data_IF_372970271188
#
_entry.id   IF_372970271188
#
_cell.length_a   1.000
_cell.length_b   1.000
_cell.length_c   1.000
_cell.angle_alpha   90.00
_cell.angle_beta   90.00
_cell.angle_gamma   90.00
#
_symmetry.space_group_name_H-M   'P 1'
#
loop_
_entity.id
_entity.type
_entity.pdbx_description
1 polymer ?
#
# COMPACT_ATOMS: atom_id res chain seq x y z
N UNK A 1 19.86 21.23 -20.40
CA UNK A 1 20.34 20.40 -19.93
C UNK A 1 19.22 19.32 -20.39
N UNK A 2 19.69 18.21 -21.03
CA UNK A 2 19.17 16.96 -21.71
C UNK A 2 18.47 16.22 -20.38
N UNK A 3 16.91 16.67 -20.75
CA UNK A 3 16.14 15.74 -19.93
C UNK A 3 16.16 13.85 -19.93
N UNK A 4 17.28 13.51 -19.49
CA UNK A 4 17.34 12.06 -19.74
C UNK A 4 16.38 11.48 -19.75
N UNK A 5 15.55 11.09 -20.30
CA UNK A 5 14.22 10.33 -20.51
C UNK A 5 14.59 8.70 -19.75
N UNK A 6 13.87 8.95 -18.63
CA UNK A 6 13.83 7.68 -17.59
C UNK A 6 13.43 6.45 -18.49
N UNK A 7 14.88 5.40 -18.85
CA UNK A 7 14.34 4.63 -19.18
C UNK A 7 13.51 3.11 -18.55
N UNK A 8 13.50 3.14 -17.33
CA UNK A 8 12.86 2.08 -16.37
C UNK A 8 12.41 2.79 -15.10
N UNK A 9 11.60 1.57 -14.61
CA UNK A 9 11.01 2.30 -12.69
C UNK A 9 11.70 0.73 -12.32
N UNK A 10 12.39 0.83 -11.24
CA UNK A 10 12.12 0.17 -9.94
C UNK A 10 10.84 0.34 -8.62
N UNK A 11 9.96 -0.48 -9.19
CA UNK A 11 8.77 -0.29 -7.92
C UNK A 11 8.91 -1.16 -6.83
N UNK A 12 9.28 -0.41 -5.71
CA UNK A 12 9.54 -1.08 -4.14
C UNK A 12 8.51 -1.10 -3.51
N UNK A 13 8.36 -2.64 -2.45
CA UNK A 13 7.35 -2.56 -1.90
C UNK A 13 7.17 -2.14 -0.64
N UNK A 14 6.15 -2.81 0.22
CA UNK A 14 6.09 -1.70 1.73
C UNK A 14 7.38 -1.89 2.59
N UNK A 15 7.94 -0.69 3.13
CA UNK A 15 9.25 -0.40 3.63
C UNK A 15 9.00 -0.97 5.11
N UNK A 16 7.73 -0.46 5.72
CA UNK A 16 8.10 0.15 7.46
C UNK A 16 8.80 0.08 8.14
N UNK A 17 9.90 0.94 7.92
CA UNK A 17 10.83 1.14 8.58
C UNK A 17 12.01 0.31 8.79
N UNK A 18 11.96 -0.85 7.60
CA UNK A 18 13.75 -1.15 7.47
C UNK A 18 14.90 -1.22 6.58
N UNK A 19 14.99 0.04 7.34
CA UNK A 19 15.78 0.77 6.76
C UNK A 19 17.31 0.75 6.26
N UNK A 20 17.79 -0.30 6.72
CA UNK A 20 19.07 -1.29 6.41
C UNK A 20 19.08 -1.84 5.25
N UNK A 21 17.41 -2.70 4.61
CA UNK A 21 16.72 -3.47 3.97
C UNK A 21 16.53 -2.73 2.44
N UNK A 22 16.37 -1.40 3.09
CA UNK A 22 15.71 -0.26 1.77
C UNK A 22 17.26 0.18 1.08
N UNK A 23 18.02 0.42 1.95
CA UNK A 23 19.48 0.92 1.31
C UNK A 23 20.59 -0.70 0.66
N UNK A 24 20.44 -1.74 1.29
CA UNK A 24 20.69 -3.02 0.85
C UNK A 24 20.18 -2.96 -0.60
N UNK A 25 18.68 -2.88 -0.36
CA UNK A 25 18.03 -2.84 -1.86
C UNK A 25 18.74 -2.08 -2.73
N UNK A 26 18.43 -0.95 -2.89
CA UNK A 26 18.94 0.56 -3.08
C UNK A 26 20.34 0.12 -4.31
N UNK A 27 21.31 -0.13 -3.34
CA UNK A 27 22.67 -0.65 -4.08
C UNK A 27 22.46 -2.23 -4.69
N UNK A 28 21.70 -3.09 -4.14
CA UNK A 28 21.61 -4.38 -5.30
C UNK A 28 21.03 -3.44 -6.32
N UNK A 29 20.22 -2.94 -6.31
CA UNK A 29 19.48 -2.15 -7.64
C UNK A 29 20.59 -1.21 -8.50
N UNK A 30 21.88 -0.86 -7.76
CA UNK A 30 22.53 0.01 -8.87
C UNK A 30 22.35 1.29 -8.46
N UNK A 31 21.75 1.73 -7.39
CA UNK A 31 21.46 3.17 -6.87
C UNK A 31 22.80 3.65 -6.15
N UNK A 32 23.19 4.91 -6.50
CA UNK A 32 24.80 5.31 -5.57
C UNK A 32 24.18 6.76 -4.94
N UNK A 33 24.81 6.80 -3.79
CA UNK A 33 24.52 7.89 -3.25
C UNK A 33 25.19 9.10 -3.87
N UNK A 34 24.41 10.09 -4.84
CA UNK A 34 24.78 11.04 -5.34
C UNK A 34 25.67 12.05 -4.35
N UNK A 35 27.13 12.46 -5.27
CA UNK A 35 28.37 13.13 -4.58
C UNK A 35 28.01 14.68 -4.35
N UNK A 36 27.24 15.06 -4.71
CA UNK A 36 26.82 17.04 -4.08
C UNK A 36 25.68 17.20 -3.73
N UNK A 37 24.48 16.02 -3.45
CA UNK A 37 22.92 16.28 -3.19
C UNK A 37 23.03 15.02 -2.22
N UNK A 38 23.42 13.98 -2.12
CA UNK A 38 23.06 13.12 -1.33
C UNK A 38 22.17 11.76 -1.11
N UNK A 39 21.83 12.04 -2.35
CA UNK A 39 20.27 10.77 -2.21
C UNK A 39 20.90 10.19 -3.12
N UNK A 40 20.06 8.66 -3.09
CA UNK A 40 20.01 7.54 -4.05
C UNK A 40 19.78 8.21 -5.08
N UNK A 41 20.55 7.59 -6.28
CA UNK A 41 20.04 7.52 -7.89
C UNK A 41 20.57 6.66 -8.86
N UNK A 42 19.98 5.81 -9.49
CA UNK A 42 20.62 5.18 -10.75
C UNK A 42 20.57 6.38 -11.77
N UNK A 43 21.44 6.05 -12.65
CA UNK A 43 22.14 6.74 -14.06
C UNK A 43 21.11 6.81 -15.33
N UNK A 44 20.16 6.06 -14.88
CA UNK A 44 18.99 5.90 -16.40
C UNK A 44 17.64 5.27 -15.78
N UNK A 45 17.30 4.88 -14.13
CA UNK A 45 16.15 3.87 -13.80
C UNK A 45 15.49 5.52 -12.41
N UNK A 46 14.56 5.41 -12.14
CA UNK A 46 13.95 6.10 -10.98
C UNK A 46 13.13 4.85 -10.32
N UNK A 47 12.91 4.96 -9.13
CA UNK A 47 12.52 4.32 -8.26
C UNK A 47 11.16 4.66 -7.56
N UNK A 48 10.13 3.68 -7.68
CA UNK A 48 8.58 4.45 -7.06
C UNK A 48 8.38 3.62 -6.25
N UNK A 49 7.56 4.27 -4.70
CA UNK A 49 7.68 3.63 -3.69
C UNK A 49 5.89 3.28 -3.72
N UNK A 50 5.66 2.22 -3.25
CA UNK A 50 4.39 1.55 -3.21
C UNK A 50 3.40 2.59 -2.04
N UNK A 51 4.10 3.08 -0.98
CA UNK A 51 3.50 3.60 0.34
C UNK A 51 4.35 3.21 1.67
N UNK A 52 3.56 2.73 2.42
CA UNK A 52 3.92 2.26 3.71
C UNK A 52 5.17 2.23 4.11
N UNK A 53 5.70 3.30 4.38
CA UNK A 53 7.23 4.08 4.85
C UNK A 53 7.73 3.68 6.30
N UNK A 54 6.29 3.82 7.09
CA UNK A 54 6.67 3.84 8.24
C UNK A 54 5.94 2.83 9.19
N UNK A 55 5.78 3.30 10.34
CA UNK A 55 5.17 1.93 11.41
C UNK A 55 6.05 0.44 11.74
N UNK A 56 6.05 -0.14 12.25
CA UNK A 56 6.36 -1.24 12.91
C UNK A 56 7.83 -1.88 13.09
N UNK A 57 8.89 -1.49 12.07
CA UNK A 57 10.41 -1.61 11.54
C UNK A 57 11.38 -0.46 12.21
N UNK A 58 12.01 -0.80 12.74
CA UNK A 58 13.08 -0.52 13.68
C UNK A 58 13.65 1.11 13.20
N UNK A 59 13.73 1.40 11.88
CA UNK A 59 14.52 2.46 11.24
C UNK A 59 14.05 3.68 10.48
N UNK A 60 12.27 4.06 11.50
CA UNK A 60 11.45 5.24 10.81
C UNK A 60 11.91 6.32 10.13
N UNK A 61 13.00 7.02 11.24
CA UNK A 61 13.34 8.17 10.54
C UNK A 61 14.61 7.96 9.12
N UNK A 62 15.18 6.93 9.59
CA UNK A 62 15.95 6.55 8.16
C UNK A 62 15.36 6.57 6.86
N UNK A 63 14.21 5.74 6.72
CA UNK A 63 13.58 5.74 5.73
C UNK A 63 13.46 7.01 5.07
N UNK A 64 12.67 7.89 5.81
CA UNK A 64 11.84 8.87 5.56
C UNK A 64 13.09 9.87 5.73
N UNK A 65 14.04 9.96 5.82
CA UNK A 65 15.38 10.64 5.12
C UNK A 65 15.60 10.21 4.03
N UNK A 66 16.11 8.94 3.72
CA UNK A 66 16.30 8.58 2.19
C UNK A 66 14.96 8.76 1.31
N UNK A 67 13.78 7.96 1.57
CA UNK A 67 12.84 8.55 0.10
C UNK A 67 12.43 9.77 0.30
N UNK A 68 12.59 10.61 1.41
CA UNK A 68 12.44 11.87 0.91
C UNK A 68 13.28 12.86 -0.13
N UNK A 69 14.17 12.62 0.23
CA UNK A 69 15.66 12.80 -0.07
C UNK A 69 15.43 12.56 -1.71
N UNK A 70 15.07 11.26 -1.99
CA UNK A 70 15.07 10.58 -3.77
C UNK A 70 13.90 11.55 -4.19
N UNK A 71 12.70 11.54 -3.41
CA UNK A 71 11.11 12.49 -4.08
C UNK A 71 11.57 13.95 -4.12
N UNK A 72 12.05 14.30 -3.31
CA UNK A 72 12.20 15.62 -3.35
C UNK A 72 13.30 16.12 -4.73
N UNK A 73 14.71 14.86 -4.58
CA UNK A 73 15.73 15.43 -5.97
C UNK A 73 15.26 14.71 -7.16
N UNK A 74 14.08 14.03 -7.06
CA UNK A 74 13.30 13.62 -8.73
C UNK A 74 13.44 12.31 -8.71
N UNK A 75 14.46 11.42 -8.14
CA UNK A 75 14.93 10.43 -8.84
C UNK A 75 14.26 9.07 -7.85
N UNK A 76 12.85 9.96 -7.00
CA UNK A 76 11.76 8.65 -6.92
C UNK A 76 10.61 8.91 -7.10
N UNK A 77 9.54 8.54 -7.29
CA UNK A 77 8.41 8.89 -7.05
C UNK A 77 7.37 7.67 -5.47
N UNK A 78 6.55 8.63 -5.62
CA UNK A 78 5.97 7.45 -4.27
C UNK A 78 4.31 7.32 -4.60
N UNK A 79 3.03 6.45 -3.86
CA UNK A 79 1.75 6.49 -3.57
C UNK A 79 1.89 6.47 -1.99
N UNK A 80 0.48 7.24 -1.83
CA UNK A 80 0.19 7.25 -0.02
C UNK A 80 0.40 5.53 -0.01
N UNK A 81 0.72 5.32 1.15
CA UNK A 81 0.31 3.86 2.07
C UNK A 81 -1.16 4.46 3.29
N UNK A 82 -1.50 3.60 3.29
CA UNK A 82 -2.68 3.39 4.42
C UNK A 82 -1.93 4.33 5.82
N UNK A 83 -0.65 3.63 6.18
CA UNK A 83 0.01 4.00 7.20
C UNK A 83 0.48 5.46 7.37
N UNK A 84 0.88 6.05 6.42
CA UNK A 84 0.78 7.59 5.92
C UNK A 84 -0.30 8.30 5.98
N UNK A 85 -2.13 7.66 5.68
CA UNK A 85 -2.53 8.03 5.56
C UNK A 85 -3.30 8.21 7.19
N UNK A 86 -2.97 6.71 7.71
CA UNK A 86 -3.14 6.80 9.35
C UNK A 86 -2.67 8.00 10.27
N UNK A 87 -1.75 7.79 9.99
CA UNK A 87 -0.78 9.23 10.74
C UNK A 87 -1.28 10.08 10.74
N UNK A 88 -1.74 10.78 8.95
CA UNK A 88 -2.37 12.01 9.00
C UNK A 88 -3.67 12.02 9.93
N UNK A 89 -4.08 11.03 10.13
CA UNK A 89 -5.63 10.90 10.58
C UNK A 89 -5.17 10.79 12.72
N UNK A 90 -4.69 10.16 12.95
CA UNK A 90 -4.02 9.97 14.10
C UNK A 90 -3.37 11.45 14.86
N UNK A 91 -2.68 11.91 14.06
CA UNK A 91 -2.29 14.02 14.46
C UNK A 91 -3.36 15.07 14.15
N UNK A 92 -4.35 14.38 13.32
CA UNK A 92 -5.68 15.77 13.07
C UNK A 92 -6.39 15.37 14.19
N UNK A 93 -6.58 16.50 15.42
CA UNK A 93 -7.94 16.63 15.89
C UNK A 93 -8.72 16.91 15.35
N UNK A 94 -10.12 16.70 15.57
CA UNK A 94 -11.41 17.18 14.56
C UNK A 94 -12.40 16.61 15.18
N UNK A 95 -13.53 17.56 16.27
CA UNK A 95 -12.93 19.47 15.32
C UNK A 95 -12.02 20.02 16.45
N UNK A 96 -11.42 20.63 15.85
CA UNK A 96 -10.24 21.62 16.75
C UNK A 96 -10.74 22.01 18.13
N UNK A 97 -9.64 21.28 18.88
CA UNK A 97 -10.12 21.72 20.73
C UNK A 97 -10.57 20.53 20.97
N UNK A 98 -11.26 19.50 20.39
CA UNK A 98 -12.64 18.53 21.01
C UNK A 98 -12.00 17.62 21.69
N UNK A 99 -10.57 17.19 21.43
CA UNK A 99 -9.97 16.29 22.23
C UNK A 99 -10.19 15.16 21.42
N UNK A 100 -10.83 14.77 20.17
CA UNK A 100 -11.15 14.44 19.11
C UNK A 100 -10.11 13.74 18.17
N UNK A 101 -9.89 12.40 17.70
CA UNK A 101 -9.21 12.86 16.50
C UNK A 101 -9.44 11.76 15.59
N UNK A 102 -8.86 12.08 13.93
CA UNK A 102 -9.77 11.47 12.73
C UNK A 102 -9.31 9.79 12.93
N UNK A 103 -8.30 9.53 13.45
CA UNK A 103 -7.87 8.40 14.17
C UNK A 103 -7.95 8.13 15.38
N UNK A 104 -8.86 7.12 16.07
CA UNK A 104 -8.89 6.88 17.52
C UNK A 104 -7.44 6.98 18.59
N UNK A 105 -7.25 8.02 19.08
CA UNK A 105 -5.70 7.08 20.10
C UNK A 105 -6.27 6.34 21.14
N UNK A 106 -6.56 5.39 20.67
CA UNK A 106 -6.65 3.92 21.59
C UNK A 106 -5.25 3.20 21.75
N UNK A 107 -5.50 2.28 22.44
CA UNK A 107 -3.98 1.42 22.39
C UNK A 107 -3.71 0.45 21.70
N UNK A 108 -4.27 0.17 20.57
CA UNK A 108 -4.44 -0.50 19.45
C UNK A 108 -3.49 0.41 18.05
N UNK A 109 -4.37 1.35 18.35
CA UNK A 109 -4.13 2.47 17.46
C UNK A 109 -2.86 3.09 17.36
N UNK A 110 -2.49 3.38 18.76
CA UNK A 110 -1.06 3.70 19.36
C UNK A 110 -0.36 2.84 19.19
N UNK A 111 -0.34 1.52 19.79
CA UNK A 111 0.30 0.80 19.34
C UNK A 111 0.87 0.31 17.76
N UNK A 112 0.68 0.07 16.72
CA UNK A 112 0.30 0.29 15.41
C UNK A 112 1.40 1.33 15.43
N UNK A 113 1.28 2.67 15.51
CA UNK A 113 1.76 3.87 15.40
C UNK A 113 2.95 4.35 16.08
N UNK A 114 3.46 3.49 17.17
CA UNK A 114 4.30 3.62 18.61
C UNK A 114 5.76 3.90 17.66
N UNK A 115 6.11 2.89 16.75
CA UNK A 115 7.28 2.94 16.43
C UNK A 115 8.10 4.48 15.35
N UNK A 116 6.95 5.21 15.18
CA UNK A 116 7.23 6.44 14.62
C UNK A 116 7.27 7.21 15.66
N UNK A 117 6.15 7.19 16.60
CA UNK A 117 6.74 8.15 17.63
C UNK A 117 7.49 7.57 18.69
N UNK A 118 8.41 6.73 18.96
CA UNK A 118 9.67 6.21 19.73
C UNK A 118 10.91 7.37 19.06
N UNK A 119 10.86 7.24 17.54
CA UNK A 119 11.98 7.90 17.17
C UNK A 119 11.61 9.41 16.34
N UNK A 120 10.44 9.93 16.23
CA UNK A 120 10.77 11.49 15.62
C UNK A 120 10.47 12.12 16.87
N UNK A 121 10.72 13.40 16.55
CA UNK A 121 10.40 14.45 17.42
C UNK A 121 9.00 15.19 17.19
N UNK A 122 8.23 15.39 18.12
CA UNK A 122 7.21 16.62 17.47
C UNK A 122 7.74 17.09 16.18
N UNK A 123 8.57 17.97 16.03
CA UNK A 123 8.98 18.96 15.13
C UNK A 123 9.42 17.86 13.59
N UNK A 124 9.99 16.57 13.73
CA UNK A 124 9.81 15.90 12.58
C UNK A 124 8.57 15.09 12.56
N UNK A 125 8.21 14.92 13.23
CA UNK A 125 6.43 14.15 13.11
C UNK A 125 5.33 15.31 12.08
N UNK A 126 5.57 16.46 12.45
CA UNK A 126 5.18 18.00 12.00
C UNK A 126 5.76 17.84 10.63
N UNK A 127 6.95 18.09 10.15
CA UNK A 127 7.63 17.95 8.78
C UNK A 127 7.18 17.10 8.06
N UNK A 128 7.28 15.67 8.51
CA UNK A 128 6.68 14.28 7.58
C UNK A 128 4.89 14.14 7.30
N UNK A 129 4.34 14.50 8.45
CA UNK A 129 3.00 14.82 8.56
C UNK A 129 2.19 15.79 6.89
N UNK A 130 3.27 16.97 6.68
CA UNK A 130 3.08 18.07 6.13
C UNK A 130 3.42 17.23 4.65
N UNK A 131 4.40 16.47 4.55
CA UNK A 131 4.93 15.61 3.30
C UNK A 131 3.98 14.25 3.07
N UNK A 132 3.59 14.15 3.97
CA UNK A 132 2.41 12.61 4.19
C UNK A 132 1.23 13.72 3.34
N UNK A 133 0.43 14.60 3.50
CA UNK A 133 -0.69 15.11 3.12
C UNK A 133 -0.24 15.30 1.52
N UNK A 134 0.55 15.75 0.90
CA UNK A 134 1.00 15.83 -0.54
C UNK A 134 1.21 14.43 -1.68
N UNK A 135 1.45 13.39 -0.94
CA UNK A 135 1.47 11.79 -1.47
C UNK A 135 0.31 11.82 -2.38
N UNK A 136 0.43 11.45 -3.71
CA UNK A 136 -0.28 11.08 -4.73
C UNK A 136 -1.08 9.41 -4.01
N UNK A 137 -2.50 9.57 -4.26
CA UNK A 137 -2.89 7.82 -4.07
C UNK A 137 -3.02 6.76 -4.56
N UNK A 138 -2.74 7.52 -6.49
CA UNK A 138 -2.33 6.58 -7.08
C UNK A 138 -0.90 7.33 -8.28
N UNK A 139 -0.69 6.20 -9.18
CA UNK A 139 0.19 6.70 -10.46
C UNK A 139 -0.18 6.52 -11.29
N UNK A 140 0.16 6.65 -12.55
CA UNK A 140 -0.25 6.26 -14.11
C UNK A 140 1.16 6.85 -14.58
N UNK A 141 1.81 6.28 -15.02
CA UNK A 141 3.36 6.66 -15.66
C UNK A 141 3.33 6.11 -17.21
N UNK A 142 2.27 6.42 -17.64
CA UNK A 142 2.44 5.88 -19.26
C UNK A 142 3.00 4.62 -19.77
N UNK A 143 2.47 3.26 -19.64
CA UNK A 143 3.08 2.17 -19.70
C UNK A 143 3.08 1.31 -18.37
N UNK A 144 3.04 1.70 -17.12
CA UNK A 144 2.56 1.16 -15.81
C UNK A 144 1.68 1.89 -15.07
N UNK A 145 1.20 1.35 -13.89
CA UNK A 145 0.33 1.90 -12.76
C UNK A 145 0.55 1.51 -11.64
N UNK A 146 1.21 2.65 -10.56
CA UNK A 146 1.13 2.08 -9.02
C UNK A 146 0.05 2.49 -7.99
N UNK A 147 -0.48 1.82 -7.83
CA UNK A 147 -1.23 2.17 -6.12
C UNK A 147 -0.79 1.82 -5.19
N UNK A 148 -1.05 1.58 -3.69
CA UNK A 148 -0.96 1.36 -2.86
C UNK A 148 -1.78 -0.50 -2.67
N UNK A 149 -3.19 -0.56 -2.56
CA UNK A 149 -3.55 -1.62 -2.21
C UNK A 149 -4.68 -1.74 -3.60
N UNK A 150 -5.31 -0.99 -4.17
CA UNK A 150 -6.22 -1.50 -5.17
C UNK A 150 -6.34 -0.61 -6.11
N UNK A 151 -6.08 -0.67 -7.94
CA UNK A 151 -6.27 -0.23 -8.80
C UNK A 151 -8.02 -0.17 -9.30
N UNK A 152 -9.00 0.68 -8.37
CA UNK A 152 -10.24 0.82 -8.39
C UNK A 152 -10.31 2.22 -9.06
N UNK A 153 -10.91 1.78 -10.65
CA UNK A 153 -11.34 2.74 -11.58
C UNK A 153 -12.80 3.89 -10.68
N UNK A 154 -13.43 3.31 -10.60
CA UNK A 154 -14.77 3.78 -9.89
C UNK A 154 -14.07 4.91 -8.66
N UNK A 155 -13.16 4.39 -7.72
CA UNK A 155 -12.85 5.04 -6.24
C UNK A 155 -11.81 5.86 -7.32
N UNK A 156 -10.96 6.04 -7.89
CA UNK A 156 -10.11 7.07 -8.75
C UNK A 156 -11.40 8.12 -9.67
N UNK A 157 -12.08 7.40 -10.22
CA UNK A 157 -12.79 8.57 -11.09
C UNK A 157 -13.70 9.57 -9.87
N UNK A 158 -14.15 8.60 -8.68
CA UNK A 158 -15.04 9.50 -7.84
C UNK A 158 -13.92 10.39 -6.80
N UNK A 159 -13.21 10.18 -6.42
CA UNK A 159 -11.94 11.06 -6.36
C UNK A 159 -11.63 12.40 -6.69
N UNK A 160 -11.24 11.98 -8.46
CA UNK A 160 -11.17 13.17 -9.69
C UNK A 160 -12.15 13.95 -9.35
N UNK A 161 -13.39 13.19 -9.67
CA UNK A 161 -14.22 14.41 -9.82
C UNK A 161 -14.73 15.44 -8.79
N UNK A 162 -14.51 14.55 -7.48
CA UNK A 162 -15.25 15.42 -6.81
C UNK A 162 -13.83 16.73 -5.83
N UNK A 163 -12.48 16.22 -5.87
CA UNK A 163 -11.59 17.11 -5.19
C UNK A 163 -10.40 17.20 -6.62
N UNK A 164 -10.54 16.76 -7.51
CA UNK A 164 -9.68 17.38 -8.85
C UNK A 164 -8.48 17.14 -8.75
N UNK A 165 -7.83 15.88 -7.81
CA UNK A 165 -6.25 15.78 -7.85
C UNK A 165 -6.15 14.31 -6.97
N UNK A 166 -5.44 13.65 -7.15
CA UNK A 166 -4.74 12.12 -6.86
C UNK A 166 -4.09 12.41 -5.33
N UNK A 167 -3.54 13.69 -5.36
CA UNK A 167 -3.14 14.18 -4.23
C UNK A 167 -3.91 14.94 -2.77
N UNK A 168 -4.74 14.51 -2.55
CA UNK A 168 -5.91 15.55 -2.10
C UNK A 168 -5.90 15.84 -0.98
N UNK A 169 -5.19 15.31 -0.13
CA UNK A 169 -4.86 15.71 1.73
C UNK A 169 -4.19 16.76 2.23
N UNK A 170 -3.67 17.59 1.40
CA UNK A 170 -3.30 19.11 1.53
C UNK A 170 -4.16 19.89 2.07
N UNK A 171 -5.90 19.48 1.73
CA UNK A 171 -6.96 19.82 1.97
C UNK A 171 -7.59 18.80 3.55
N UNK A 172 -7.74 19.94 4.16
CA UNK A 172 -8.09 18.94 5.64
C UNK A 172 -9.39 18.72 5.37
N UNK A 173 -10.33 19.45 4.41
CA UNK A 173 -12.15 19.23 4.50
C UNK A 173 -11.56 17.72 3.87
N UNK A 174 -10.62 17.60 2.70
CA UNK A 174 -10.66 16.19 1.91
C UNK A 174 -10.35 15.18 3.11
N UNK A 175 -9.34 14.97 4.25
CA UNK A 175 -8.78 14.40 5.28
C UNK A 175 -9.95 13.95 5.88
N UNK A 176 -10.55 15.27 6.48
CA UNK A 176 -11.82 14.67 7.29
C UNK A 176 -12.56 14.06 6.41
N UNK A 177 -13.54 14.38 5.33
CA UNK A 177 -14.39 13.60 4.86
C UNK A 177 -13.93 12.20 4.44
N UNK A 178 -12.46 11.82 3.97
CA UNK A 178 -12.08 10.04 3.75
C UNK A 178 -12.04 9.86 5.54
N UNK A 179 -12.00 10.76 6.59
CA UNK A 179 -12.45 9.68 7.86
C UNK A 179 -13.83 9.37 8.46
N UNK A 180 -14.93 9.81 7.59
CA UNK A 180 -16.05 9.90 8.41
C UNK A 180 -16.79 8.60 7.04
N UNK A 181 -17.11 7.55 8.05
CA UNK A 181 -17.88 6.44 7.39
C UNK A 181 -19.19 6.87 6.42
N UNK A 182 -19.99 8.11 6.84
CA UNK A 182 -21.19 8.46 6.21
C UNK A 182 -20.91 8.87 5.25
N UNK A 183 -19.64 9.30 4.83
CA UNK A 183 -18.99 10.00 3.76
C UNK A 183 -18.48 9.20 2.42
N UNK A 184 -19.68 9.59 1.43
CA UNK A 184 -19.64 9.16 0.20
C UNK A 184 -18.11 8.39 -0.66
N UNK A 185 -17.47 9.02 -0.25
CA UNK A 185 -15.51 8.91 -0.74
C UNK A 185 -14.74 8.16 0.58
N UNK A 186 -15.27 7.76 1.62
CA UNK A 186 -14.89 6.90 2.84
C UNK A 186 -14.25 5.67 1.76
N UNK A 187 -15.23 4.97 1.34
CA UNK A 187 -15.45 3.49 0.61
C UNK A 187 -13.96 3.39 -0.54
N UNK A 188 -14.49 4.66 -1.34
CA UNK A 188 -13.03 4.99 -2.51
C UNK A 188 -11.55 5.00 -1.60
N UNK A 189 -11.63 5.78 -0.72
CA UNK A 189 -10.44 5.74 0.08
C UNK A 189 -10.06 4.55 0.82
N UNK A 190 -10.75 3.53 0.96
CA UNK A 190 -10.42 2.80 1.86
C UNK A 190 -9.98 1.42 0.56
N UNK A 191 -10.79 1.34 -0.34
CA UNK A 191 -10.47 1.01 -1.62
C UNK A 191 -9.08 0.93 -2.12
N UNK A 192 -8.71 1.89 -2.65
CA UNK A 192 -7.23 2.95 -2.59
C UNK A 192 -6.07 2.44 -1.74
N UNK A 193 -6.51 2.29 -0.37
CA UNK A 193 -5.32 2.47 0.87
C UNK A 193 -5.47 1.08 1.12
N UNK A 194 -6.52 -0.07 0.90
CA UNK A 194 -6.49 -0.76 2.25
C UNK A 194 -7.32 -2.37 1.17
N UNK A 195 -7.74 -2.12 -0.46
CA UNK A 195 -8.12 -2.97 -1.05
C UNK A 195 -9.56 -3.40 -1.07
N UNK A 196 -10.24 -3.72 -2.06
CA UNK A 196 -11.76 -4.10 -1.83
C UNK A 196 -11.84 -5.75 -0.74
N UNK A 197 -12.61 -5.44 -0.09
CA UNK A 197 -13.40 -5.98 0.79
C UNK A 197 -15.00 -6.65 0.25
N UNK A 198 -15.01 -8.15 0.36
CA UNK A 198 -16.55 -8.89 0.88
C UNK A 198 -16.51 -9.40 2.13
N UNK A 199 -17.70 -9.07 2.49
CA UNK A 199 -18.39 -9.77 3.55
C UNK A 199 -18.78 -10.98 3.92
N UNK A 200 -17.96 -11.60 4.54
CA UNK A 200 -18.11 -13.53 4.85
C UNK A 200 -19.75 -13.61 5.07
N UNK A 201 -19.78 -13.04 6.20
CA UNK A 201 -20.82 -13.12 7.14
C UNK A 201 -22.60 -13.08 6.13
N UNK A 202 -22.49 -12.35 4.87
CA UNK A 202 -23.48 -12.04 4.18
C UNK A 202 -23.01 -12.98 3.11
N UNK A 203 -22.20 -13.68 3.25
CA UNK A 203 -22.03 -15.03 2.79
C UNK A 203 -22.73 -16.37 3.56
N UNK A 204 -23.51 -15.91 4.77
CA UNK A 204 -23.23 -17.06 5.53
C UNK A 204 -22.25 -17.48 6.09
N UNK A 205 -20.63 -17.00 6.48
CA UNK A 205 -19.46 -17.26 6.80
C UNK A 205 -19.51 -17.02 7.77
N UNK A 206 -18.83 -17.05 8.92
CA UNK A 206 -18.59 -16.77 10.54
C UNK A 206 -17.78 -15.52 10.19
N UNK A 207 -17.33 -15.10 11.34
CA UNK A 207 -16.54 -13.91 11.03
C UNK A 207 -15.07 -14.47 12.02
N UNK A 208 -14.14 -14.19 11.06
CA UNK A 208 -12.37 -14.67 11.86
C UNK A 208 -11.65 -13.90 12.90
N UNK A 209 -10.70 -14.03 13.14
CA UNK A 209 -10.10 -13.07 13.78
C UNK A 209 -8.66 -13.21 13.27
N UNK A 210 -8.26 -11.70 12.94
CA UNK A 210 -7.52 -12.05 12.37
C UNK A 210 -5.84 -12.00 13.33
N UNK A 211 -4.70 -11.93 12.53
CA UNK A 211 -3.27 -12.43 13.02
C UNK A 211 -3.03 -11.20 14.71
N UNK A 212 -3.69 -10.29 14.36
CA UNK A 212 -3.76 -9.51 16.09
C UNK A 212 -4.79 -9.68 16.82
N UNK A 213 -5.16 -10.60 16.42
CA UNK A 213 -6.58 -10.94 17.18
C UNK A 213 -7.90 -10.14 17.42
N UNK A 214 -7.81 -9.86 16.03
CA UNK A 214 -9.58 -8.78 15.97
C UNK A 214 -10.34 -9.43 14.88
N UNK A 215 -11.50 -9.47 15.70
CA UNK A 215 -12.85 -10.41 14.73
C UNK A 215 -12.84 -8.94 13.44
N UNK A 216 -13.00 -10.10 12.37
CA UNK A 216 -13.31 -9.60 11.45
C UNK A 216 -14.20 -9.99 10.66
N UNK A 217 -15.54 -9.54 9.81
CA UNK A 217 -16.26 -10.13 8.83
C UNK A 217 -16.37 -9.85 7.93
N UNK A 218 -15.47 -9.01 7.29
CA UNK A 218 -15.36 -8.60 5.69
C UNK A 218 -14.01 -9.10 5.48
N UNK A 219 -13.20 -9.80 4.47
CA UNK A 219 -12.02 -9.98 4.06
C UNK A 219 -12.06 -9.12 3.04
N UNK A 220 -10.34 -8.99 2.25
CA UNK A 220 -9.80 -8.47 1.62
C UNK A 220 -10.34 -9.68 0.17
N UNK A 221 -10.17 -9.35 -1.26
CA UNK A 221 -10.29 -10.15 -2.06
C UNK A 221 -9.13 -9.78 -3.15
N UNK A 222 -8.87 -10.95 -3.86
CA UNK A 222 -8.01 -10.72 -4.77
C UNK A 222 -8.58 -9.93 -6.15
N UNK A 223 -8.27 -9.14 -6.41
CA UNK A 223 -9.05 -8.18 -7.54
C UNK A 223 -8.38 -8.05 -8.43
N UNK A 224 -6.63 -8.69 -8.59
CA UNK A 224 -6.39 -8.87 -9.82
C UNK A 224 -6.30 -10.22 -10.40
N UNK A 225 -7.38 -11.38 -9.96
CA UNK A 225 -7.21 -12.65 -10.81
C UNK A 225 -8.53 -12.42 -11.17
N UNK A 226 -8.64 -12.55 -12.66
CA UNK A 226 -9.54 -12.36 -13.52
C UNK A 226 -10.66 -13.75 -13.36
N UNK A 227 -10.12 -14.46 -13.82
CA UNK A 227 -10.51 -15.87 -14.15
C UNK A 227 -11.58 -16.37 -12.26
N UNK A 228 -11.07 -16.02 -11.45
CA UNK A 228 -11.42 -16.38 -10.44
C UNK A 228 -13.02 -16.27 -9.96
N UNK A 229 -13.48 -17.15 -9.84
CA UNK A 229 -15.44 -17.27 -9.55
C UNK A 229 -15.75 -17.59 -8.30
N UNK A 230 -15.09 -18.16 -7.77
CA UNK A 230 -15.41 -18.73 -5.62
C UNK A 230 -15.54 -17.80 -4.91
N UNK A 231 -15.37 -17.83 -3.91
CA UNK A 231 -15.08 -17.14 -2.24
C UNK A 231 -13.92 -18.18 -2.26
N UNK A 232 -13.44 -19.19 -2.11
CA UNK A 232 -12.52 -19.28 -2.25
C UNK A 232 -11.13 -18.81 -3.24
N UNK A 233 -11.28 -18.72 -4.41
CA UNK A 233 -10.33 -17.92 -5.14
C UNK A 233 -9.85 -16.66 -4.95
N UNK A 234 -10.96 -15.79 -4.14
CA UNK A 234 -10.93 -14.59 -4.19
C UNK A 234 -10.65 -14.12 -3.38
N UNK A 235 -10.95 -14.49 -2.01
CA UNK A 235 -10.90 -14.11 -0.57
C UNK A 235 -9.48 -14.48 -0.22
N UNK A 236 -8.95 -13.38 0.05
CA UNK A 236 -7.29 -13.39 0.63
C UNK A 236 -7.34 -13.45 1.88
N UNK A 237 -7.32 -14.88 2.23
CA UNK A 237 -6.98 -15.65 3.76
C UNK A 237 -6.33 -16.77 3.48
N UNK A 238 -5.29 -16.73 4.71
CA UNK A 238 -4.18 -18.08 4.55
C UNK A 238 -5.17 -19.60 5.49
N UNK A 239 -4.70 -20.25 5.55
CA UNK A 239 -5.09 -21.94 6.17
C UNK A 239 -5.28 -21.84 7.56
N UNK A 240 -4.89 -20.32 7.98
CA UNK A 240 -4.32 -20.48 9.65
C UNK A 240 -4.96 -19.56 10.55
N UNK A 241 -6.42 -19.04 9.96
CA UNK A 241 -7.06 -18.58 10.53
C UNK A 241 -8.17 -19.30 11.62
N UNK A 242 -8.73 -18.41 12.44
CA UNK A 242 -9.69 -19.03 13.27
C UNK A 242 -11.33 -18.42 13.52
N UNK A 243 -12.07 -18.62 13.33
CA UNK A 243 -13.49 -18.34 13.83
C UNK A 243 -12.90 -17.36 14.84
N UNK A 244 -14.10 -16.36 15.32
CA UNK A 244 -14.41 -15.57 16.37
C UNK A 244 -14.50 -16.31 17.90
N UNK A 245 -14.68 -17.27 18.04
CA UNK A 245 -14.71 -18.05 19.07
C UNK A 245 -13.30 -18.99 19.32
N UNK A 246 -12.56 -18.98 18.62
CA UNK A 246 -11.29 -19.48 18.72
C UNK A 246 -10.81 -21.03 17.88
N UNK A 247 -12.43 -21.55 17.17
CA UNK A 247 -12.39 -22.39 16.25
C UNK A 247 -11.29 -22.19 14.82
N UNK A 248 -10.85 -23.38 14.17
CA UNK A 248 -10.55 -22.96 12.86
C UNK A 248 -11.55 -22.85 11.65
N UNK A 249 -11.11 -22.15 11.04
CA UNK A 249 -12.07 -21.30 10.09
C UNK A 249 -12.34 -22.14 9.55
N UNK A 250 -13.57 -22.60 8.61
CA UNK A 250 -14.42 -23.20 7.65
C UNK A 250 -13.68 -23.50 6.37
N UNK A 251 -13.68 -24.16 5.81
CA UNK A 251 -12.99 -24.33 4.38
C UNK A 251 -14.08 -23.13 3.75
N UNK A 252 -13.41 -21.99 3.17
CA UNK A 252 -14.57 -21.44 1.99
C UNK A 252 -14.98 -22.12 1.09
N UNK A 253 -16.03 -21.69 0.37
CA UNK A 253 -16.88 -22.30 -0.45
C UNK A 253 -16.81 -22.43 -2.01
N UNK A 254 -16.42 -23.29 -2.83
CA UNK A 254 -16.39 -23.35 -4.06
C UNK A 254 -17.47 -23.00 -5.06
N UNK A 255 -18.50 -22.36 -4.39
CA UNK A 255 -19.47 -22.28 -5.00
C UNK A 255 -19.34 -20.78 -5.76
N UNK A 256 -20.05 -21.04 -6.94
CA UNK A 256 -19.49 -19.62 -8.04
C UNK A 256 -20.49 -18.52 -7.32
N UNK A 257 -19.82 -17.44 -7.20
CA UNK A 257 -20.28 -16.11 -7.23
C UNK A 257 -21.47 -16.02 -7.98
N UNK A 258 -22.79 -15.31 -7.56
CA UNK A 258 -23.80 -14.92 -8.64
C UNK A 258 -22.97 -13.78 -9.78
N UNK A 259 -23.85 -13.68 -10.40
CA UNK A 259 -23.46 -12.27 -11.41
C UNK A 259 -23.59 -11.07 -10.43
N UNK A 260 -22.56 -10.19 -10.79
CA UNK A 260 -22.00 -8.91 -10.17
C UNK A 260 -22.15 -9.08 -8.80
N UNK A 261 -21.38 -10.40 -8.12
CA UNK A 261 -21.48 -10.87 -6.28
C UNK A 261 -20.19 -10.44 -6.09
N UNK A 262 -18.73 -10.38 -7.43
CA UNK A 262 -17.65 -10.09 -7.12
C UNK A 262 -17.50 -7.99 -6.77
N UNK A 263 -16.98 -7.59 -5.90
CA UNK A 263 -17.07 -6.64 -5.45
C UNK A 263 -15.78 -6.05 -6.79
N UNK A 264 -14.88 -6.24 -6.86
CA UNK A 264 -14.28 -5.66 -8.19
C UNK A 264 -12.77 -6.70 -8.72
N UNK A 265 -12.72 -6.80 -10.22
CA UNK A 265 -11.43 -7.47 -10.67
C UNK A 265 -11.18 -6.25 -11.75
N UNK A 266 -9.79 -5.86 -11.53
CA UNK A 266 -9.04 -5.78 -12.39
C UNK A 266 -8.73 -6.58 -14.17
N UNK A 267 -9.45 -6.10 -14.82
CA UNK A 267 -9.26 -6.60 -16.63
C UNK A 267 -8.71 -5.24 -17.43
N UNK A 268 -7.91 -4.42 -16.83
CA UNK A 268 -7.78 -3.57 -17.84
C UNK A 268 -6.50 -4.30 -18.65
N UNK A 269 -5.56 -3.80 -19.42
CA UNK A 269 -4.43 -4.05 -20.51
C UNK A 269 -2.63 -3.51 -19.85
N UNK A 270 -3.17 -2.44 -18.94
CA UNK A 270 -1.82 -1.56 -18.28
C UNK A 270 -1.08 -2.66 -17.02
N UNK A 271 -0.11 -2.42 -17.34
CA UNK A 271 0.53 -3.27 -15.86
C UNK A 271 0.56 -2.63 -14.87
N UNK A 272 -0.36 -3.16 -13.53
CA UNK A 272 -0.14 -2.82 -11.77
C UNK A 272 0.63 -3.13 -11.14
N UNK A 273 1.30 -2.28 -10.51
CA UNK A 273 1.87 -3.15 -9.20
C UNK A 273 1.25 -2.25 -7.96
N UNK A 274 1.49 -3.14 -6.96
CA UNK A 274 0.52 -2.99 -5.64
C UNK A 274 1.61 -3.48 -4.05
N UNK A 275 1.16 -2.77 -3.07
CA UNK A 275 1.63 -3.54 -1.85
C UNK A 275 0.88 -3.87 -1.11
N UNK A 276 0.60 -3.34 0.44
CA UNK A 276 -0.80 -3.89 0.81
C UNK A 276 -0.73 -5.68 1.68
N UNK A 277 -0.64 -6.59 0.74
CA UNK A 277 -0.85 -7.77 0.73
C UNK A 277 -0.29 -9.10 1.48
N UNK A 278 0.76 -8.49 2.18
CA UNK A 278 1.99 -9.42 3.41
C UNK A 278 2.48 -10.46 2.78
N UNK A 279 2.93 -10.31 1.55
CA UNK A 279 3.12 -11.87 1.29
C UNK A 279 4.45 -12.25 1.03
N UNK A 280 4.72 -13.63 1.20
CA UNK A 280 6.24 -14.29 1.84
C UNK A 280 6.44 -15.16 0.65
N UNK A 281 7.74 -15.46 1.19
CA UNK A 281 8.63 -16.10 0.17
C UNK A 281 8.72 -15.77 -1.67
N UNK A 282 9.34 -16.59 -2.39
CA UNK A 282 8.90 -15.99 -3.99
C UNK A 282 7.93 -15.55 -4.41
N UNK A 283 7.42 -14.77 -5.30
CA UNK A 283 5.97 -14.54 -6.09
C UNK A 283 5.99 -15.43 -6.95
N UNK A 284 4.78 -15.91 -6.46
CA UNK A 284 3.89 -16.71 -6.51
C UNK A 284 2.99 -16.68 -8.07
N UNK A 285 3.20 -17.20 -9.55
CA UNK A 285 1.77 -16.49 -10.50
C UNK A 285 0.53 -17.67 -10.29
N UNK A 286 -0.60 -16.49 -10.38
CA UNK A 286 -1.54 -16.60 -10.00
C UNK A 286 -2.07 -16.12 -8.63
N UNK A 287 -0.85 -15.73 -7.78
CA UNK A 287 -1.16 -15.58 -6.23
C UNK A 287 -0.56 -14.16 -6.02
N UNK A 288 0.67 -13.78 -6.69
CA UNK A 288 1.63 -12.66 -6.68
C UNK A 288 1.22 -11.75 -7.52
N UNK A 289 1.02 -12.52 -8.38
CA UNK A 289 1.37 -11.69 -9.95
C UNK A 289 0.57 -12.09 -11.00
N UNK A 290 0.07 -11.38 -12.17
CA UNK A 290 -0.37 -12.18 -13.39
C UNK A 290 0.47 -11.67 -14.35
N UNK A 291 -0.15 -11.48 -15.97
CA UNK A 291 0.46 -10.92 -16.72
C UNK A 291 0.53 -9.53 -16.91
N UNK A 292 -0.63 -9.07 -15.97
CA UNK A 292 -1.29 -7.23 -16.40
C UNK A 292 -0.91 -6.68 -14.62
N UNK A 293 -0.49 -8.08 -13.50
CA UNK A 293 -0.48 -6.97 -12.21
C UNK A 293 0.54 -8.18 -11.17
N UNK A 294 1.07 -7.00 -10.38
CA UNK A 294 2.49 -7.40 -9.78
C UNK A 294 2.41 -6.96 -8.22
N UNK A 295 2.00 -7.90 -7.20
CA UNK A 295 2.53 -7.27 -5.49
C UNK A 295 4.17 -7.23 -5.55
N UNK A 296 4.03 -5.75 -4.96
CA UNK A 296 5.87 -6.13 -4.40
C UNK A 296 5.93 -6.34 -2.88
N UNK A 297 4.88 -5.91 -1.81
CA UNK A 297 4.77 -6.41 -0.40
C UNK A 297 4.90 -7.81 -0.23
N UNK A 298 6.34 -8.21 0.57
CA UNK A 298 6.69 -9.45 0.50
C UNK A 298 7.09 -9.08 1.78
N UNK A 299 6.52 -8.60 3.44
CA UNK A 299 6.53 -8.51 4.72
C UNK A 299 7.91 -8.56 5.34
N UNK A 300 9.01 -7.45 4.46
CA UNK A 300 9.61 -6.87 4.86
C UNK A 300 10.53 -7.05 6.65
N UNK A 301 9.01 -6.23 6.97
CA UNK A 301 9.48 -6.02 8.96
C UNK A 301 8.83 -7.53 9.18
N UNK A 302 8.45 -7.99 8.97
CA UNK A 302 7.89 -9.39 9.63
C UNK A 302 8.52 -10.73 8.88
N UNK A 303 10.17 -11.15 8.93
CA UNK A 303 11.06 -11.72 8.52
C UNK A 303 10.54 -12.11 6.66
N UNK A 304 10.21 -11.83 6.16
CA UNK A 304 10.09 -11.31 4.58
C UNK A 304 10.92 -10.62 3.92
N UNK A 305 11.13 -10.43 2.95
CA UNK A 305 11.86 -9.79 2.03
C UNK A 305 11.11 -8.30 1.32
N UNK A 306 12.12 -7.62 1.69
CA UNK A 306 11.85 -6.26 0.78
C UNK A 306 12.33 -6.32 -0.35
N UNK A 307 11.12 -6.10 -1.36
CA UNK A 307 10.78 -6.59 -2.91
C UNK A 307 10.98 -5.12 -3.65
N UNK A 308 11.44 -5.86 -4.64
CA UNK A 308 11.39 -4.62 -5.83
C UNK A 308 11.35 -5.10 -6.96
N UNK A 309 10.23 -4.43 -8.28
CA UNK A 309 10.10 -5.15 -9.61
C UNK A 309 10.88 -3.90 -10.23
N UNK A 310 11.89 -4.69 -11.22
CA UNK A 310 12.49 -3.75 -12.37
C UNK A 310 11.08 -4.08 -13.40
N UNK A 311 10.43 -2.72 -14.13
CA UNK A 311 10.22 -2.10 -14.95
C UNK A 311 10.70 -1.04 -16.33
N UNK A 312 11.01 -2.25 -17.36
CA UNK A 312 12.07 -1.75 -18.53
C UNK A 312 10.97 -1.56 -19.84
N UNK A 313 9.67 -1.04 -19.42
CA UNK A 313 8.39 -1.05 -20.76
C UNK A 313 7.91 -1.80 -21.23
N UNK A 314 7.90 -3.04 -20.55
CA UNK A 314 7.41 -4.66 -20.83
C UNK A 314 6.04 -4.22 -20.45
N UNK A 315 4.64 -4.87 -21.05
CA UNK A 315 3.51 -4.80 -21.35
C UNK A 315 2.84 -6.28 -20.09
N UNK A 316 3.89 -6.90 -20.20
CA UNK A 316 3.74 -8.63 -19.21
C UNK A 316 4.43 -8.40 -17.99
N UNK A 317 4.03 -8.63 -16.73
CA UNK A 317 5.05 -9.34 -15.95
C UNK A 317 5.78 -10.13 -16.01
N UNK A 318 6.62 -10.35 -15.70
CA UNK A 318 8.29 -11.11 -15.81
C UNK A 318 8.22 -11.45 -14.78
N UNK A 319 8.47 -12.69 -13.75
CA UNK A 319 9.12 -13.26 -12.89
C UNK A 319 10.40 -12.78 -12.33
N UNK A 320 11.18 -12.74 -13.55
CA UNK A 320 12.64 -12.64 -13.28
C UNK A 320 13.11 -11.33 -13.27
N UNK A 321 11.94 -10.21 -13.30
CA UNK A 321 12.25 -8.84 -13.17
C UNK A 321 12.12 -8.25 -11.38
N UNK A 322 11.79 -9.43 -10.95
CA UNK A 322 11.81 -9.22 -8.95
C UNK A 322 13.18 -9.36 -8.97
N UNK A 323 12.96 -8.42 -7.82
CA UNK A 323 15.06 -8.46 -6.88
C UNK A 323 14.05 -8.18 -5.52
N UNK A 324 14.59 -9.05 -4.94
CA UNK A 324 14.19 -9.60 -3.45
C UNK A 324 15.93 -9.77 -2.45
N UNK A 325 15.69 -9.00 -1.47
CA UNK A 325 16.84 -9.09 -0.62
C UNK A 325 17.22 -10.68 0.11
N UNK A 326 18.25 -11.34 -0.47
CA UNK A 326 18.43 -12.30 0.32
C UNK A 326 19.44 -12.17 1.43
#
# INVERSE_FOLDING_TARGET
MTDSAVAGYDIIGDVHGCADELEALLAQLGYEIAGGTGEYRHPSRQAVFVGDLIDRGPGQLRVLQVVKAMVDAGSAQIVMGNHEFNALGYHHEHPAGSGKYLRTRNAKHTKQHQAFLDQLTDHQQRHYLDWFATLPLWLDLDGLRVVHACWHKESMDMVQRHWGSSAPFADTAHLVAAHDKAHKLYDAIENLLKGSEISLVKHGLPPYQDKDGHTREEARTRWWISDACTLRDIVVMSSSYNTADGEPYPQLPEKALPPGGRPFVYTGEVPVFYGHYWRQDSPTPGEDFTGRTACVDFSAVNGGTLTAYRWSGEDTIDPDNYAQLR
#
